data_IF_877327306071
#
_entry.id   IF_877327306071
#
_cell.length_a   1.000
_cell.length_b   1.000
_cell.length_c   1.000
_cell.angle_alpha   90.00
_cell.angle_beta   90.00
_cell.angle_gamma   90.00
#
_symmetry.space_group_name_H-M   'P 1'
#
loop_
_entity.id
_entity.type
_entity.pdbx_description
1 polymer ?
#
# COMPACT_ATOMS: atom_id res chain seq x y z
N UNK A 1 17.03 14.27 -18.73
CA UNK A 1 18.05 14.87 -17.19
C UNK A 1 18.67 13.65 -16.92
N UNK A 2 19.93 13.65 -17.21
CA UNK A 2 20.10 12.43 -15.68
C UNK A 2 20.54 12.93 -15.01
N UNK A 3 19.49 12.18 -13.84
CA UNK A 3 19.54 11.98 -12.64
C UNK A 3 21.11 10.87 -12.49
N UNK A 4 21.47 11.80 -11.19
CA UNK A 4 22.70 11.02 -10.81
C UNK A 4 22.25 9.78 -10.32
N UNK A 5 22.95 8.79 -10.73
CA UNK A 5 22.78 7.35 -10.08
C UNK A 5 22.78 7.16 -8.71
N UNK A 6 23.42 8.28 -8.27
CA UNK A 6 24.28 7.96 -6.87
C UNK A 6 23.83 9.06 -5.80
N UNK A 7 22.39 8.86 -6.26
CA UNK A 7 21.67 9.62 -4.50
C UNK A 7 21.63 8.51 -3.85
N UNK A 8 22.74 8.91 -2.81
CA UNK A 8 23.74 7.34 -2.08
C UNK A 8 22.78 6.72 -0.92
N UNK A 9 22.83 5.52 -1.47
CA UNK A 9 22.43 4.48 -0.35
C UNK A 9 23.22 4.55 0.95
N UNK A 10 22.98 5.70 1.98
CA UNK A 10 23.35 5.58 3.32
C UNK A 10 23.60 3.94 3.61
N UNK A 11 24.70 3.95 3.69
CA UNK A 11 25.22 2.43 4.39
C UNK A 11 24.85 2.48 6.11
N UNK A 12 23.62 1.66 6.39
CA UNK A 12 22.96 2.01 7.79
C UNK A 12 23.55 0.32 8.56
N UNK A 13 23.91 0.52 9.69
CA UNK A 13 23.68 -1.04 10.49
C UNK A 13 22.64 -1.46 10.33
N UNK A 14 22.31 -2.90 10.10
CA UNK A 14 20.67 -3.62 10.51
C UNK A 14 20.02 -2.64 11.67
N UNK A 15 20.90 -2.44 13.04
CA UNK A 15 19.79 -1.67 13.55
C UNK A 15 19.20 -0.34 13.71
N UNK A 16 19.92 0.23 12.46
CA UNK A 16 19.87 1.64 12.67
C UNK A 16 18.76 2.05 11.04
N UNK A 17 19.15 0.45 10.38
CA UNK A 17 18.06 0.54 9.86
C UNK A 17 16.95 0.00 9.98
N UNK A 18 16.70 -0.78 10.44
CA UNK A 18 15.42 -1.03 11.34
C UNK A 18 14.65 0.06 12.11
N UNK A 19 15.58 1.10 12.90
CA UNK A 19 14.99 2.37 13.19
C UNK A 19 14.39 3.45 12.58
N UNK A 20 15.53 3.21 11.10
CA UNK A 20 14.95 4.26 10.25
C UNK A 20 13.48 3.57 9.61
N UNK A 21 13.76 2.30 9.09
CA UNK A 21 12.27 2.16 8.10
C UNK A 21 11.32 2.02 10.01
N UNK A 22 11.09 1.88 10.78
CA UNK A 22 10.04 2.18 12.16
C UNK A 22 9.28 3.24 12.38
N UNK A 23 10.55 4.30 11.67
CA UNK A 23 10.41 5.98 11.57
C UNK A 23 9.72 6.36 10.86
N UNK A 24 10.01 5.63 9.41
CA UNK A 24 9.22 6.08 8.27
C UNK A 24 7.75 5.37 8.48
N UNK A 25 7.68 4.35 8.99
CA UNK A 25 5.90 3.77 8.90
C UNK A 25 5.62 4.59 9.76
N UNK A 26 5.83 5.57 10.67
CA UNK A 26 5.04 5.99 12.53
C UNK A 26 4.76 7.04 10.99
N UNK A 27 5.95 8.13 10.17
CA UNK A 27 5.64 9.02 9.30
C UNK A 27 4.45 8.63 8.12
N UNK A 28 4.68 7.18 7.81
CA UNK A 28 3.82 6.99 6.56
C UNK A 28 2.15 7.33 7.14
N UNK A 29 1.83 6.58 8.36
CA UNK A 29 1.10 6.47 9.30
C UNK A 29 0.05 7.88 9.13
N UNK A 30 1.13 8.66 9.77
CA UNK A 30 0.63 10.27 10.04
C UNK A 30 0.43 11.09 8.72
N UNK A 31 1.08 10.38 7.47
CA UNK A 31 0.51 11.27 6.52
C UNK A 31 -0.81 10.53 5.93
N UNK A 32 -1.07 9.40 5.92
CA UNK A 32 -2.07 8.69 5.92
C UNK A 32 -3.06 9.33 6.22
N UNK A 33 -3.33 9.54 7.99
CA UNK A 33 -3.85 10.77 8.72
C UNK A 33 -4.55 11.65 8.21
N UNK A 34 -3.58 12.64 7.81
CA UNK A 34 -3.22 13.91 7.02
C UNK A 34 -4.02 14.22 5.91
N UNK A 35 -4.11 13.02 5.32
CA UNK A 35 -5.16 13.34 4.32
C UNK A 35 -6.36 12.14 4.59
N UNK A 36 -6.58 12.04 5.52
CA UNK A 36 -7.70 11.81 5.96
C UNK A 36 -8.18 10.01 5.43
N UNK A 37 -7.50 9.30 4.97
CA UNK A 37 -7.71 7.87 4.76
C UNK A 37 -7.71 6.73 5.62
N UNK A 38 -7.98 7.13 6.78
CA UNK A 38 -8.68 6.71 8.18
C UNK A 38 -9.76 6.25 8.48
N UNK A 39 -10.34 4.80 8.55
CA UNK A 39 -12.01 4.92 8.76
C UNK A 39 -12.34 3.99 9.60
N UNK A 40 -12.04 4.66 10.34
CA UNK A 40 -12.55 4.06 12.07
C UNK A 40 -10.69 3.13 12.57
N UNK A 41 -11.04 1.72 12.34
CA UNK A 41 -10.10 1.14 12.53
C UNK A 41 -9.29 0.79 11.30
N UNK A 42 -9.97 0.74 10.11
CA UNK A 42 -9.70 0.05 9.14
C UNK A 42 -8.03 0.77 8.22
N UNK A 43 -7.56 0.26 8.20
CA UNK A 43 -5.83 0.24 6.94
C UNK A 43 -4.87 -0.44 8.16
N UNK A 44 -3.72 -0.37 7.23
CA UNK A 44 -2.36 -1.12 8.02
C UNK A 44 -1.40 -0.57 6.58
N UNK A 45 -0.40 -0.50 7.33
CA UNK A 45 1.23 -0.54 5.67
C UNK A 45 2.22 -1.66 7.27
N UNK A 46 2.64 -2.02 6.55
CA UNK A 46 3.54 -2.85 7.14
C UNK A 46 5.28 -2.45 6.17
N UNK A 47 6.24 -2.74 7.07
CA UNK A 47 7.44 -3.06 6.97
C UNK A 47 7.93 -4.25 6.93
N UNK A 48 9.44 -4.81 6.34
CA UNK A 48 10.23 -5.69 6.38
C UNK A 48 11.10 -6.01 7.57
N UNK A 49 11.18 -6.30 8.56
CA UNK A 49 12.20 -6.27 9.57
C UNK A 49 13.33 -6.61 8.89
N UNK A 50 14.78 -5.48 8.83
CA UNK A 50 15.99 -5.92 8.37
C UNK A 50 16.94 -6.71 9.33
N UNK A 51 16.58 -7.26 10.41
CA UNK A 51 17.55 -8.19 11.56
C UNK A 51 16.67 -9.28 10.92
N UNK A 52 15.57 -9.58 10.56
CA UNK A 52 14.58 -11.11 10.76
C UNK A 52 13.90 -10.38 9.72
N UNK A 53 14.18 -10.82 8.17
CA UNK A 53 13.45 -10.95 6.93
C UNK A 53 11.66 -11.24 7.04
N UNK A 54 11.60 -12.68 7.86
CA UNK A 54 10.43 -13.15 8.00
C UNK A 54 9.19 -12.79 8.96
N UNK A 55 9.66 -11.14 9.45
CA UNK A 55 8.68 -10.32 10.28
C UNK A 55 8.72 -9.09 10.03
N UNK A 56 7.80 -8.12 10.65
CA UNK A 56 7.15 -7.22 9.48
C UNK A 56 6.71 -6.22 10.94
N UNK A 57 6.64 -4.91 10.85
CA UNK A 57 6.79 -4.25 11.47
C UNK A 57 5.18 -3.52 10.97
N UNK A 58 4.33 -2.87 11.98
CA UNK A 58 2.72 -2.61 11.36
C UNK A 58 2.46 -1.80 12.78
N UNK A 59 1.25 -1.03 12.20
CA UNK A 59 0.30 -0.62 13.36
C UNK A 59 -0.66 -1.28 14.01
N UNK A 60 -1.11 -1.37 15.15
CA UNK A 60 -1.82 -1.84 16.11
C UNK A 60 -3.09 -1.17 15.94
N UNK A 61 -4.43 -2.01 15.56
CA UNK A 61 -5.55 -2.00 15.69
C UNK A 61 -6.13 -0.83 16.58
N UNK A 62 -6.63 -0.05 16.26
CA UNK A 62 -7.44 0.86 16.75
C UNK A 62 -6.49 2.24 17.67
N UNK A 63 -5.30 2.04 17.29
CA UNK A 63 -4.60 3.42 17.18
C UNK A 63 -4.54 4.56 15.77
N UNK A 64 -4.97 6.37 16.16
CA UNK A 64 -4.97 6.71 15.40
C UNK A 64 -3.81 7.12 14.66
N UNK A 65 -4.10 6.88 13.17
CA UNK A 65 -3.18 7.14 12.13
C UNK A 65 -2.49 8.49 12.82
N UNK A 66 -2.98 9.62 12.94
CA UNK A 66 -2.33 11.31 13.18
C UNK A 66 -1.75 10.86 14.52
N UNK A 67 -1.73 9.86 15.52
CA UNK A 67 -1.06 9.91 16.47
C UNK A 67 0.00 8.86 16.37
N UNK A 68 0.25 8.44 15.86
CA UNK A 68 0.90 6.79 15.59
C UNK A 68 2.21 7.53 16.06
N UNK A 69 3.39 6.80 16.67
CA UNK A 69 4.65 6.38 17.41
C UNK A 69 5.09 5.26 16.80
N UNK A 70 6.90 5.83 16.82
CA UNK A 70 7.34 4.49 16.62
C UNK A 70 7.54 3.65 17.70
N UNK A 71 6.92 4.11 18.93
CA UNK A 71 6.68 3.34 20.45
C UNK A 71 5.56 2.54 20.49
N UNK A 72 4.80 2.87 19.04
CA UNK A 72 3.42 2.01 19.33
C UNK A 72 3.47 1.15 17.99
N UNK A 73 4.37 0.61 17.32
CA UNK A 73 4.42 -0.15 16.24
C UNK A 73 4.55 -1.62 17.08
N UNK A 74 4.17 -2.77 16.40
CA UNK A 74 4.12 -4.04 16.75
C UNK A 74 4.52 -4.39 15.75
N UNK A 75 5.58 -5.59 16.13
CA UNK A 75 6.15 -6.20 15.21
C UNK A 75 5.73 -8.03 15.45
N UNK A 76 5.23 -8.69 13.89
CA UNK A 76 4.55 -9.66 13.68
C UNK A 76 5.38 -10.72 12.56
N UNK A 77 5.20 -12.45 12.73
CA UNK A 77 5.80 -13.09 12.06
C UNK A 77 4.65 -13.61 10.88
N UNK A 78 5.02 -14.16 9.67
CA UNK A 78 4.38 -14.73 9.25
C UNK A 78 2.89 -15.48 9.56
N UNK A 79 2.79 -15.96 10.82
CA UNK A 79 1.80 -16.46 11.09
C UNK A 79 0.79 -15.04 12.07
N UNK A 80 0.89 -14.27 12.03
CA UNK A 80 0.16 -13.23 12.66
C UNK A 80 0.83 -12.92 14.17
N UNK A 81 1.64 -13.48 14.41
CA UNK A 81 1.73 -13.77 15.86
C UNK A 81 3.13 -12.56 16.67
N UNK A 82 2.76 -11.84 17.44
CA UNK A 82 2.96 -10.45 17.93
C UNK A 82 4.29 -11.34 18.62
N UNK A 83 5.61 -11.07 17.92
CA UNK A 83 6.65 -11.02 18.25
C UNK A 83 7.69 -10.01 19.26
N UNK A 84 7.21 -8.49 18.96
CA UNK A 84 7.18 -7.52 19.83
C UNK A 84 6.66 -6.36 20.06
N UNK A 85 6.28 -6.00 20.68
CA UNK A 85 5.46 -4.73 20.97
C UNK A 85 4.25 -4.87 21.49
N UNK A 86 3.26 -3.90 22.18
CA UNK A 86 1.99 -4.57 22.46
C UNK A 86 0.66 -3.97 21.86
N UNK A 87 -0.51 -4.45 21.76
CA UNK A 87 -1.48 -4.54 21.15
C UNK A 87 -2.27 -5.28 20.65
N UNK A 88 -3.33 -4.42 19.55
CA UNK A 88 -4.07 -6.19 19.16
C UNK A 88 -3.60 -5.59 17.27
N UNK A 89 -3.13 -7.15 16.46
CA UNK A 89 -3.03 -7.03 15.08
C UNK A 89 -4.19 -7.28 14.44
N UNK A 90 -4.92 -6.32 13.33
CA UNK A 90 -6.17 -6.63 12.70
C UNK A 90 -5.55 -7.72 11.64
N UNK A 91 -6.34 -8.47 12.01
CA UNK A 91 -6.38 -9.99 11.42
C UNK A 91 -6.40 -9.86 9.58
N UNK A 92 -7.34 -9.06 8.98
CA UNK A 92 -7.55 -8.78 8.17
C UNK A 92 -6.12 -8.14 7.61
N UNK A 93 -5.36 -7.36 7.97
CA UNK A 93 -4.41 -6.59 7.79
C UNK A 93 -3.37 -7.36 7.67
N UNK A 94 -2.89 -8.87 8.08
CA UNK A 94 -2.11 -9.50 8.54
C UNK A 94 -2.38 -10.48 7.10
N UNK A 95 -3.60 -10.88 7.22
CA UNK A 95 -3.79 -11.90 5.99
C UNK A 95 -2.99 -11.70 4.52
N UNK A 96 -3.58 -10.32 4.24
CA UNK A 96 -3.18 -9.77 2.77
C UNK A 96 -1.33 -9.68 2.79
N UNK A 97 -1.52 -8.89 3.68
CA UNK A 97 0.28 -8.58 3.41
C UNK A 97 1.26 -9.80 3.93
N UNK A 98 1.10 -10.54 4.55
CA UNK A 98 2.24 -11.50 4.84
C UNK A 98 2.14 -12.33 3.56
N UNK A 99 0.96 -12.78 2.81
CA UNK A 99 0.95 -13.42 1.64
C UNK A 99 1.71 -12.61 0.52
N UNK A 100 1.48 -11.58 0.51
CA UNK A 100 2.53 -10.91 -0.56
C UNK A 100 3.91 -10.44 0.07
N UNK A 101 4.35 -11.00 1.13
CA UNK A 101 5.33 -10.44 1.51
C UNK A 101 6.15 -11.89 1.45
N UNK A 102 5.28 -13.30 1.44
CA UNK A 102 5.72 -14.24 1.29
C UNK A 102 6.20 -14.23 0.06
N UNK A 103 5.02 -13.96 -1.05
CA UNK A 103 4.85 -14.05 -2.35
C UNK A 103 6.15 -13.40 -2.87
N UNK A 104 6.71 -12.10 -2.53
CA UNK A 104 6.95 -11.12 -3.28
C UNK A 104 8.43 -10.79 -2.05
N UNK A 105 9.27 -11.20 -1.98
CA UNK A 105 10.50 -11.34 -1.15
C UNK A 105 11.51 -9.36 -1.31
N UNK A 106 10.96 -9.23 -2.64
CA UNK A 106 11.34 -7.75 -3.04
C UNK A 106 10.57 -6.74 -2.86
N UNK A 107 9.48 -7.21 -2.36
CA UNK A 107 8.74 -5.93 -1.55
C UNK A 107 9.09 -5.85 -0.11
N UNK A 108 9.85 -4.81 0.61
CA UNK A 108 9.89 -4.38 1.76
C UNK A 108 8.66 -3.54 2.26
N UNK A 109 7.77 -2.92 1.70
CA UNK A 109 6.69 -2.28 2.58
C UNK A 109 5.10 -2.64 1.51
N UNK A 110 3.84 -2.74 2.44
CA UNK A 110 3.22 -2.79 1.26
C UNK A 110 1.92 -1.84 2.59
N UNK A 111 0.90 -0.76 1.65
CA UNK A 111 -0.06 0.06 2.34
C UNK A 111 -1.13 0.02 2.00
N UNK A 112 -2.33 0.01 2.68
CA UNK A 112 -3.82 -0.33 2.11
C UNK A 112 -4.13 0.23 3.15
N UNK A 113 -5.20 1.12 2.86
CA UNK A 113 -6.49 1.82 3.71
C UNK A 113 -7.61 1.84 2.96
N UNK A 114 -8.96 2.44 3.81
CA UNK A 114 -10.38 2.56 3.14
C UNK A 114 -10.43 3.81 2.66
N UNK A 115 -9.70 4.80 2.15
CA UNK A 115 -9.67 6.27 1.69
C UNK A 115 -11.00 6.34 0.71
N UNK A 116 -11.39 7.09 0.58
CA UNK A 116 -12.92 7.60 0.32
C UNK A 116 -13.00 7.60 -1.31
N UNK A 117 -12.26 7.88 -2.33
CA UNK A 117 -11.86 7.18 -3.59
C UNK A 117 -11.29 6.80 -4.24
N UNK A 118 -10.60 5.98 -3.42
CA UNK A 118 -10.01 4.45 -3.45
C UNK A 118 -11.15 3.42 -3.52
N UNK A 119 -11.98 3.62 -2.67
CA UNK A 119 -13.04 2.49 -2.03
C UNK A 119 -14.08 3.13 -2.99
N UNK A 120 -14.34 4.44 -3.46
CA UNK A 120 -15.55 4.73 -4.52
C UNK A 120 -15.25 4.38 -5.95
N UNK A 121 -13.82 4.34 -6.74
CA UNK A 121 -13.45 3.93 -7.81
C UNK A 121 -13.26 2.25 -7.60
N UNK A 122 -12.90 1.84 -6.75
CA UNK A 122 -12.76 -0.24 -6.36
C UNK A 122 -14.26 -0.54 -6.61
N UNK A 123 -15.63 0.61 -6.36
CA UNK A 123 -16.80 -0.14 -6.42
C UNK A 123 -17.11 -0.53 -8.33
N UNK A 124 -16.19 0.31 -8.92
CA UNK A 124 -16.79 0.52 -10.12
C UNK A 124 -16.20 -0.74 -11.13
N UNK A 125 -15.42 -1.93 -10.57
CA UNK A 125 -14.85 -2.93 -10.69
C UNK A 125 -13.78 -3.02 -12.11
N UNK A 126 -13.04 -2.17 -12.28
CA UNK A 126 -11.82 -1.47 -12.99
C UNK A 126 -11.07 -1.44 -12.90
N UNK A 127 -9.68 -0.89 -13.87
CA UNK A 127 -8.58 -0.77 -13.78
C UNK A 127 -8.72 0.93 -13.78
N UNK A 128 -7.72 2.14 -13.24
CA UNK A 128 -7.59 3.38 -14.04
C UNK A 128 -7.57 3.63 -15.36
N UNK A 129 -8.22 4.74 -16.18
CA UNK A 129 -7.23 5.09 -17.22
C UNK A 129 -6.27 6.01 -17.16
N UNK A 130 -5.34 5.95 -18.34
CA UNK A 130 -4.16 7.12 -18.17
C UNK A 130 -4.63 8.07 -18.74
N UNK A 131 -5.61 8.54 -17.72
CA UNK A 131 -6.12 10.64 -18.10
C UNK A 131 -5.11 11.55 -17.57
N UNK A 132 -4.12 11.22 -16.75
CA UNK A 132 -3.38 12.11 -16.33
C UNK A 132 -1.79 11.26 -16.27
N UNK A 133 -0.67 12.80 -16.22
CA UNK A 133 0.14 12.16 -16.26
C UNK A 133 1.12 11.39 -14.94
N UNK A 134 -0.04 11.53 -14.00
CA UNK A 134 0.06 10.58 -12.33
C UNK A 134 -0.38 9.51 -12.96
N UNK A 135 -1.24 9.32 -13.63
CA UNK A 135 -2.71 8.34 -13.78
C UNK A 135 -1.38 7.50 -14.39
N UNK A 136 -0.76 7.63 -15.69
CA UNK A 136 0.79 6.68 -16.29
C UNK A 136 1.51 6.01 -15.58
N UNK A 137 1.67 6.49 -14.36
CA UNK A 137 2.67 5.78 -13.16
C UNK A 137 1.63 4.21 -13.17
N UNK A 138 0.84 4.25 -13.23
CA UNK A 138 0.14 3.33 -12.47
C UNK A 138 -0.34 1.84 -14.19
N UNK A 139 -0.19 3.00 -15.81
CA UNK A 139 -0.54 1.96 -16.99
C UNK A 139 0.20 1.13 -16.73
N UNK A 140 -0.04 -0.22 -17.45
CA UNK A 140 -0.09 -1.47 -17.37
C UNK A 140 0.90 -2.32 -15.75
N UNK A 141 0.57 -1.12 -14.92
CA UNK A 141 0.95 -1.49 -13.84
C UNK A 141 0.60 -1.69 -12.43
N UNK A 142 -0.56 -1.58 -12.39
CA UNK A 142 -1.93 -2.25 -11.54
C UNK A 142 -2.83 -3.46 -11.58
N UNK A 143 -2.97 -3.96 -10.88
CA UNK A 143 -4.10 -5.23 -11.13
C UNK A 143 -4.96 -5.03 -10.31
N UNK A 144 -6.25 -5.83 -11.10
CA UNK A 144 -7.63 -5.90 -10.54
C UNK A 144 -8.14 -7.09 -9.74
N UNK A 145 -8.11 -7.17 -8.63
CA UNK A 145 -8.67 -8.49 -7.78
C UNK A 145 -10.32 -8.25 -7.71
N UNK A 146 -10.81 -8.95 -8.82
CA UNK A 146 -12.48 -8.59 -9.65
C UNK A 146 -13.42 -9.93 -8.66
N UNK A 147 -13.21 -10.00 -7.58
CA UNK A 147 -14.03 -10.82 -6.69
C UNK A 147 -13.79 -10.69 -5.39
N UNK A 148 -15.32 -10.17 -5.01
CA UNK A 148 -15.42 -10.12 -3.40
C UNK A 148 -16.03 -10.48 -2.75
N UNK A 149 -14.93 -11.08 -1.74
CA UNK A 149 -15.62 -12.50 -0.78
C UNK A 149 -16.21 -12.18 0.24
N UNK A 150 -15.91 -10.57 0.86
CA UNK A 150 -16.28 -10.37 2.09
C UNK A 150 -15.13 -9.61 3.09
N UNK A 151 -14.97 -9.87 4.50
CA UNK A 151 -13.75 -9.36 4.73
C UNK A 151 -12.56 -10.34 5.07
N UNK A 152 -12.05 -10.69 4.57
CA UNK A 152 -10.67 -11.06 3.66
C UNK A 152 -10.14 -11.57 5.10
N UNK A 153 -10.29 -12.82 5.78
CA UNK A 153 -9.68 -13.27 7.01
C UNK A 153 -9.17 -14.54 6.22
N UNK A 154 -9.53 -15.12 5.48
CA UNK A 154 -9.16 -16.09 5.03
C UNK A 154 -7.67 -16.08 3.93
N UNK A 155 -7.10 -17.11 4.34
CA UNK A 155 -5.76 -17.45 3.71
C UNK A 155 -5.62 -17.38 2.46
N UNK A 156 -6.11 -18.10 1.79
CA UNK A 156 -6.86 -18.69 0.93
C UNK A 156 -7.22 -16.72 -0.40
N UNK A 157 -7.64 -16.02 0.36
CA UNK A 157 -7.78 -14.62 0.36
C UNK A 157 -6.76 -14.07 -0.06
N UNK A 158 -5.70 -14.23 0.78
CA UNK A 158 -4.58 -13.49 0.64
C UNK A 158 -3.16 -14.02 -0.23
N UNK A 159 -3.59 -15.53 -0.38
CA UNK A 159 -2.45 -16.05 -1.94
C UNK A 159 -3.18 -15.68 -3.19
N UNK A 160 -4.69 -15.35 -3.05
CA UNK A 160 -5.15 -15.30 -4.46
C UNK A 160 -5.10 -13.61 -4.52
N UNK A 161 -4.99 -12.46 -3.51
CA UNK A 161 -4.78 -11.15 -3.78
C UNK A 161 -3.20 -11.19 -4.25
N UNK A 162 -2.10 -12.38 -3.33
CA UNK A 162 -0.73 -11.56 -3.71
C UNK A 162 -0.48 -12.38 -5.02
N UNK A 163 -1.36 -13.64 -5.95
CA UNK A 163 -1.05 -14.02 -7.51
C UNK A 163 -1.62 -13.39 -8.03
N UNK A 164 -3.07 -12.11 -7.86
CA UNK A 164 -3.52 -11.27 -8.66
C UNK A 164 -2.13 -9.97 -8.67
N UNK A 165 -2.05 -9.78 -7.79
CA UNK A 165 -1.07 -8.28 -7.89
C UNK A 165 0.36 -9.13 -8.53
N UNK A 166 0.85 -10.23 -8.71
CA UNK A 166 1.57 -10.57 -9.62
C UNK A 166 3.29 -10.01 -9.14
N UNK A 167 3.90 -9.00 -10.17
CA UNK A 167 5.02 -8.20 -10.49
C UNK A 167 4.54 -6.74 -10.28
N UNK A 168 2.95 -6.19 -10.22
CA UNK A 168 2.68 -5.15 -9.97
C UNK A 168 3.33 -4.11 -8.64
N UNK A 169 2.73 -2.78 -8.71
CA UNK A 169 3.44 -1.77 -7.52
C UNK A 169 2.11 -1.74 -6.73
N UNK A 170 0.68 -2.05 -7.08
CA UNK A 170 -0.53 -1.58 -7.13
C UNK A 170 -1.77 -2.62 -7.80
N UNK A 171 -2.80 -3.04 -6.96
CA UNK A 171 -4.00 -3.64 -6.85
C UNK A 171 -5.46 -2.88 -6.74
N UNK A 172 -6.19 -2.89 -7.49
CA UNK A 172 -7.86 -2.19 -6.77
C UNK A 172 -8.23 -3.52 -6.59
N UNK A 173 -8.87 -3.68 -4.99
CA UNK A 173 -9.69 -4.77 -4.74
C UNK A 173 -11.21 -4.21 -4.93
N UNK A 174 -11.93 -4.88 -6.13
CA UNK A 174 -13.52 -4.53 -6.00
C UNK A 174 -14.00 -4.61 -4.58
N UNK A 175 -15.10 -3.11 -5.07
CA UNK A 175 -15.56 -3.54 -3.61
C UNK A 175 -15.35 -2.63 -1.76
N UNK A 176 -13.97 -2.86 -2.15
CA UNK A 176 -12.98 -2.72 -1.14
C UNK A 176 -12.33 -1.85 -0.86
N UNK A 177 -11.46 -1.46 -2.11
CA UNK A 177 -10.33 -0.17 -1.85
C UNK A 177 -8.98 -0.45 -2.85
N UNK A 178 -8.00 0.23 -2.07
CA UNK A 178 -6.63 -0.38 -3.05
C UNK A 178 -5.58 -0.71 -2.20
N UNK A 179 -4.54 -1.06 -2.56
CA UNK A 179 -2.96 -2.04 -1.97
C UNK A 179 -2.16 -1.15 -2.72
N UNK A 180 -0.74 -0.87 -2.41
CA UNK A 180 0.18 -0.70 -3.04
C UNK A 180 1.60 -1.40 -1.96
N UNK A 181 2.62 -1.75 -3.22
CA UNK A 181 3.29 -1.86 -2.71
C UNK A 181 5.19 -1.59 -3.09
N UNK A 182 6.14 -1.58 -2.44
CA UNK A 182 7.60 -1.42 -2.62
C UNK A 182 8.38 -1.52 -2.20
N UNK A 183 9.51 -1.37 -2.35
CA UNK A 183 10.96 -1.66 -2.01
C UNK A 183 11.14 -0.78 -1.07
N UNK A 184 10.49 -0.05 -0.23
CA UNK A 184 10.95 1.24 0.19
C UNK A 184 8.81 1.58 1.11
N UNK A 185 9.34 1.93 2.62
CA UNK A 185 7.84 2.73 3.37
C UNK A 185 7.75 4.15 2.56
N UNK A 186 8.91 5.06 1.73
CA UNK A 186 8.39 6.01 1.20
C UNK A 186 7.81 5.42 -0.47
N UNK A 187 8.02 4.35 -0.86
CA UNK A 187 7.80 4.58 -2.23
C UNK A 187 5.71 3.40 -1.97
N UNK A 188 5.73 2.72 -1.25
CA UNK A 188 4.96 2.11 -0.90
C UNK A 188 3.61 2.94 -0.60
N UNK A 189 4.07 4.01 0.31
CA UNK A 189 3.45 5.32 0.82
C UNK A 189 2.87 6.40 -0.37
N UNK A 190 3.93 6.68 -1.44
CA UNK A 190 3.79 7.40 -2.42
C UNK A 190 3.25 6.76 -3.32
N UNK A 191 2.50 5.54 -3.92
CA UNK A 191 2.01 5.32 -4.62
C UNK A 191 0.59 5.07 -4.20
N UNK A 192 0.49 4.61 -2.91
CA UNK A 192 -1.04 4.68 -2.36
C UNK A 192 -1.76 6.09 -2.29
N UNK A 193 -0.84 6.55 -2.00
CA UNK A 193 -1.68 8.56 -1.80
C UNK A 193 -1.53 9.25 -3.52
N UNK A 194 -0.74 8.75 -4.55
CA UNK A 194 -1.04 9.07 -5.68
C UNK A 194 -2.27 8.31 -6.49
N UNK A 195 -2.36 6.96 -5.53
CA UNK A 195 -3.63 6.67 -6.80
C UNK A 195 -4.60 7.19 -5.87
N UNK A 196 -4.85 7.00 -5.13
CA UNK A 196 -6.11 8.03 -4.81
C UNK A 196 -6.24 9.06 -5.08
N UNK A 197 -5.06 9.85 -5.01
CA UNK A 197 -5.51 10.92 -5.97
C UNK A 197 -5.94 10.69 -7.50
N UNK A 198 -5.64 9.97 -7.93
CA UNK A 198 -5.81 9.80 -9.30
C UNK A 198 -6.93 9.05 -9.14
N UNK A 199 -7.75 8.53 -8.68
CA UNK A 199 -8.98 7.57 -8.21
C UNK A 199 -9.69 8.87 -8.19
N UNK A 200 -9.36 9.72 -7.55
CA UNK A 200 -10.62 10.89 -7.29
C UNK A 200 -10.41 12.01 -8.41
N UNK A 201 -9.52 12.32 -9.42
CA UNK A 201 -9.36 13.44 -10.62
C UNK A 201 -10.62 12.30 -11.51
N UNK A 202 -10.10 10.92 -11.63
CA UNK A 202 -10.88 10.23 -12.72
C UNK A 202 -12.62 10.37 -12.24
N UNK A 203 -12.87 10.23 -11.11
CA UNK A 203 -14.24 10.70 -10.73
C UNK A 203 -14.66 12.01 -10.59
N UNK A 204 -14.18 12.83 -10.51
CA UNK A 204 -14.18 14.35 -10.75
C UNK A 204 -14.58 14.18 -12.46
N UNK A 205 -13.15 13.73 -13.22
CA UNK A 205 -13.27 13.92 -14.58
C UNK A 205 -14.60 13.36 -15.52
N UNK A 206 -15.29 12.47 -14.85
CA UNK A 206 -15.74 11.37 -15.63
C UNK A 206 -17.59 12.11 -15.11
N UNK A 207 -17.66 12.14 -13.74
CA UNK A 207 -19.21 13.12 -13.65
C UNK A 207 -18.55 14.81 -14.16
N UNK A 208 -17.63 15.37 -14.54
CA UNK A 208 -17.74 16.31 -15.51
C UNK A 208 -18.07 16.10 -17.13
N UNK A 209 -18.04 15.08 -17.40
CA UNK A 209 -18.06 14.75 -18.81
C UNK A 209 -17.38 13.42 -18.89
N UNK A 210 -17.28 13.06 -20.37
CA UNK A 210 -16.33 12.13 -21.04
C UNK A 210 -14.70 12.36 -21.03
N UNK A 211 -14.24 12.03 -20.13
CA UNK A 211 -12.57 12.01 -20.33
C UNK A 211 -11.59 11.56 -21.68
N UNK A 212 -10.77 12.38 -22.41
CA UNK A 212 -9.68 11.79 -23.32
C UNK A 212 -8.35 10.87 -22.80
N UNK A 213 -8.46 9.83 -22.84
CA UNK A 213 -7.14 9.05 -22.23
C UNK A 213 -6.09 9.46 -22.80
N UNK A 214 -5.12 9.70 -22.59
CA UNK A 214 -3.27 9.82 -22.78
C UNK A 214 -3.46 8.64 -24.03
N UNK A 215 -2.68 8.50 -25.13
CA UNK A 215 -2.69 7.60 -26.40
C UNK A 215 -1.71 6.43 -25.59
N UNK A 216 -1.95 5.07 -26.13
CA UNK A 216 -1.25 4.18 -25.36
C UNK A 216 0.14 4.01 -25.04
N UNK A 217 0.48 5.05 -26.54
CA UNK A 217 2.40 4.79 -26.97
C UNK A 217 2.70 6.24 -25.91
N UNK A 218 2.11 7.22 -25.84
CA UNK A 218 2.30 8.20 -24.54
C UNK A 218 2.54 7.98 -23.05
N UNK A 219 1.20 7.07 -22.82
CA UNK A 219 1.20 6.03 -20.96
C UNK A 219 2.26 5.44 -21.21
N UNK A 220 2.61 4.29 -22.48
CA UNK A 220 3.79 3.66 -21.36
C UNK A 220 5.38 4.06 -21.69
N UNK A 221 5.14 5.69 -22.16
CA UNK A 221 5.95 6.40 -21.63
C UNK A 221 6.64 7.35 -20.49
N UNK A 222 5.61 7.42 -20.13
CA UNK A 222 5.47 8.65 -19.10
C UNK A 222 5.66 7.65 -17.86
#
# INVERSE_FOLDING_TARGET
MNADENMGQVERSPLDEQLFRKQRLAAALRIFGKFGFDEGVAGHITVRDPLDPETFWVNPMGRSFKMMRVSDLIRVDHDGTIVEGSGILNGAAFTIHSQIHAARPDVTAAAHAHSIYGKAWASLGRLLDPLTQDACSFYGDHALLDDYTGVVVDMDDGERLAQTLGDKKAIILKNHGHLTVGQSVEEATWWYVTMERTCQAQLLAEAAGQPKPIPHDMAVHT
#
